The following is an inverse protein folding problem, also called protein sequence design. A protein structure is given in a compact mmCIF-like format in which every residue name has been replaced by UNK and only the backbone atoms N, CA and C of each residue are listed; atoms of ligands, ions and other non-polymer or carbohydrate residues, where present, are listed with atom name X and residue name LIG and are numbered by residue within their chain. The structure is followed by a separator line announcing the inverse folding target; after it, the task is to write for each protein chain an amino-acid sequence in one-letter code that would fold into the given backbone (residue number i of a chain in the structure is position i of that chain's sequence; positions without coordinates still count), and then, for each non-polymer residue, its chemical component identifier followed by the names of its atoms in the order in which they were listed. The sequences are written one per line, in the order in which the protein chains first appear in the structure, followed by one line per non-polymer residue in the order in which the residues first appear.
data_IF_291106003536
#
_entry.id   IF_291106003536
#
_cell.length_a   1.000
_cell.length_b   1.000
_cell.length_c   1.000
_cell.angle_alpha   90.00
_cell.angle_beta   90.00
_cell.angle_gamma   90.00
#
_symmetry.space_group_name_H-M   'P 1'
#
loop_
_entity.id
_entity.type
_entity.pdbx_description
1 polymer ?
#
# COMPACT_ATOMS: atom_id res chain seq x y z
N UNK A 1 27.09 62.89 -61.05
CA UNK A 1 25.78 62.15 -61.34
C UNK A 1 25.50 61.38 -60.03
N UNK A 2 24.25 62.66 -58.99
CA UNK A 2 23.69 63.28 -59.60
C UNK A 2 22.15 62.46 -59.69
N UNK A 3 20.88 62.61 -59.02
CA UNK A 3 19.97 63.51 -58.39
C UNK A 3 18.51 63.20 -58.08
N UNK A 4 18.06 63.81 -56.89
CA UNK A 4 17.50 63.53 -56.18
C UNK A 4 15.67 62.55 -56.26
N UNK A 5 14.95 62.51 -55.57
CA UNK A 5 13.95 63.07 -55.39
C UNK A 5 13.52 62.18 -53.84
N UNK A 6 13.16 62.32 -52.70
CA UNK A 6 12.10 62.23 -51.81
C UNK A 6 10.46 62.55 -52.37
N UNK A 7 9.55 61.86 -51.72
CA UNK A 7 8.20 61.73 -51.13
C UNK A 7 7.16 60.38 -51.26
N UNK A 8 6.50 60.43 -50.01
CA UNK A 8 5.69 59.59 -49.66
C UNK A 8 4.13 59.59 -50.58
N UNK A 9 3.40 58.29 -50.47
CA UNK A 9 2.53 57.83 -49.93
C UNK A 9 2.26 56.42 -49.05
N UNK A 10 1.10 56.26 -48.04
CA UNK A 10 0.92 55.40 -47.39
C UNK A 10 -0.43 54.95 -47.73
N UNK A 11 -0.14 53.43 -47.89
CA UNK A 11 -1.39 52.63 -47.31
C UNK A 11 -1.46 50.76 -47.65
N UNK A 12 -1.50 50.16 -46.50
CA UNK A 12 -1.77 49.00 -46.58
C UNK A 12 -1.22 47.42 -46.63
N UNK A 13 -1.33 46.76 -45.48
CA UNK A 13 -1.24 45.53 -45.59
C UNK A 13 0.32 45.08 -45.92
N UNK A 14 1.32 45.24 -44.81
CA UNK A 14 2.59 44.03 -44.50
C UNK A 14 2.20 43.17 -44.43
N UNK A 15 3.13 42.54 -45.66
CA UNK A 15 4.25 41.43 -45.48
C UNK A 15 3.22 39.38 -45.31
N UNK A 16 3.14 39.49 -46.85
CA UNK A 16 3.90 37.97 -47.07
C UNK A 16 4.88 38.61 -47.92
N UNK A 17 6.34 38.14 -47.98
CA UNK A 17 7.43 38.27 -48.61
C UNK A 17 7.58 37.10 -48.68
N UNK A 18 7.15 36.31 -49.13
CA UNK A 18 8.43 34.41 -49.63
C UNK A 18 9.12 35.10 -50.84
N UNK A 19 10.50 35.27 -50.44
CA UNK A 19 11.67 35.09 -52.00
C UNK A 19 12.09 33.81 -51.75
N UNK A 20 12.27 32.77 -52.41
CA UNK A 20 12.31 31.42 -52.76
C UNK A 20 13.71 32.37 -54.02
N UNK A 21 14.78 31.66 -53.27
CA UNK A 21 16.56 31.67 -54.11
C UNK A 21 17.11 30.31 -54.14
N UNK A 22 17.06 29.20 -54.80
CA UNK A 22 17.50 28.27 -54.73
C UNK A 22 18.42 28.16 -56.06
N UNK A 23 19.94 28.01 -55.10
CA UNK A 23 21.54 27.84 -56.13
C UNK A 23 22.38 27.77 -54.94
N UNK A 24 22.87 26.35 -54.30
CA UNK A 24 23.36 25.59 -55.39
C UNK A 24 24.32 25.78 -54.85
N UNK A 25 25.21 24.34 -53.87
CA UNK A 25 26.45 23.92 -53.52
C UNK A 25 27.40 25.00 -53.21
N UNK A 26 27.84 23.97 -51.36
CA UNK A 26 28.99 24.86 -50.75
C UNK A 26 29.20 25.17 -49.47
N UNK A 27 29.15 24.28 -48.52
CA UNK A 27 30.06 24.88 -47.47
C UNK A 27 29.81 25.86 -46.39
N UNK A 28 29.37 25.53 -45.21
CA UNK A 28 29.66 26.09 -43.87
C UNK A 28 29.86 27.27 -43.22
N UNK A 29 29.25 27.72 -42.27
CA UNK A 29 29.43 28.88 -41.24
C UNK A 29 28.77 29.99 -41.54
N UNK A 30 27.23 30.30 -40.84
CA UNK A 30 26.51 31.00 -40.04
C UNK A 30 25.05 31.30 -39.32
N UNK A 31 24.78 29.99 -38.56
CA UNK A 31 23.87 29.99 -38.21
C UNK A 31 23.55 30.09 -36.73
N UNK A 32 25.01 30.11 -36.08
CA UNK A 32 24.73 29.55 -34.86
C UNK A 32 24.45 31.21 -33.69
N UNK A 33 24.40 32.22 -34.14
CA UNK A 33 24.29 33.31 -33.06
C UNK A 33 22.97 34.39 -33.05
N UNK A 34 22.30 33.91 -34.38
CA UNK A 34 21.19 35.14 -34.11
C UNK A 34 19.95 33.90 -33.84
N UNK A 35 19.96 32.90 -33.51
CA UNK A 35 18.99 31.69 -33.01
C UNK A 35 19.01 32.25 -31.67
N UNK A 36 19.94 31.78 -30.98
CA UNK A 36 19.74 32.06 -29.50
C UNK A 36 19.08 33.61 -28.79
N UNK A 37 19.43 34.75 -29.10
CA UNK A 37 18.70 35.89 -28.96
C UNK A 37 17.17 35.56 -29.44
N UNK A 38 16.76 35.24 -30.41
CA UNK A 38 15.47 35.85 -31.06
C UNK A 38 14.65 34.85 -29.92
N UNK A 39 15.32 33.19 -29.79
CA UNK A 39 14.51 32.23 -28.65
C UNK A 39 14.63 33.27 -27.49
N UNK A 40 15.42 33.90 -26.81
CA UNK A 40 15.50 34.34 -25.88
C UNK A 40 14.50 35.72 -25.99
N UNK A 41 13.82 36.23 -27.02
CA UNK A 41 12.93 37.41 -26.72
C UNK A 41 11.26 37.25 -27.35
N UNK A 42 11.17 35.89 -27.74
CA UNK A 42 10.18 35.02 -28.14
C UNK A 42 9.74 34.23 -26.96
N UNK A 43 10.53 33.92 -26.00
CA UNK A 43 10.18 33.60 -24.91
C UNK A 43 9.90 34.93 -23.36
N UNK A 44 10.50 35.92 -23.91
CA UNK A 44 10.23 37.07 -22.97
C UNK A 44 8.79 37.73 -23.66
N UNK A 45 8.45 37.58 -24.73
CA UNK A 45 7.44 37.91 -25.40
C UNK A 45 6.23 36.98 -25.14
N UNK A 46 6.56 36.09 -25.07
CA UNK A 46 5.35 34.85 -24.28
C UNK A 46 4.84 35.13 -22.71
N UNK A 47 6.07 35.14 -22.08
CA UNK A 47 6.37 34.99 -20.55
C UNK A 47 5.04 37.01 -20.29
N UNK A 48 5.53 37.92 -21.12
CA UNK A 48 4.71 39.23 -21.37
C UNK A 48 3.06 38.83 -21.99
N UNK A 49 3.10 38.21 -22.79
CA UNK A 49 1.57 38.03 -23.17
C UNK A 49 0.35 36.82 -21.86
N UNK A 50 1.14 36.19 -21.13
CA UNK A 50 0.59 35.66 -20.16
C UNK A 50 0.17 36.52 -18.95
N UNK A 51 1.11 37.29 -18.98
CA UNK A 51 1.37 38.67 -17.87
C UNK A 51 0.14 39.31 -18.12
N UNK A 52 0.12 40.01 -19.19
CA UNK A 52 -1.30 40.69 -19.64
C UNK A 52 -2.67 40.16 -19.90
N UNK A 53 -2.13 38.80 -20.09
CA UNK A 53 -3.68 38.08 -20.29
C UNK A 53 -4.14 37.58 -18.56
N UNK A 54 -3.14 37.66 -17.46
CA UNK A 54 -3.52 37.43 -16.36
C UNK A 54 -4.39 38.84 -15.66
N UNK A 55 -3.46 40.07 -15.70
CA UNK A 55 -3.57 40.98 -15.81
C UNK A 55 -4.80 41.93 -16.70
N UNK A 56 -5.62 41.64 -17.08
CA UNK A 56 -6.84 41.70 -18.67
C UNK A 56 -7.75 41.17 -17.67
N UNK A 57 -7.64 39.73 -17.41
CA UNK A 57 -8.90 38.88 -16.41
C UNK A 57 -8.83 39.34 -14.98
N UNK A 58 -7.86 39.83 -14.45
CA UNK A 58 -7.91 40.66 -13.13
C UNK A 58 -8.71 41.51 -13.47
N UNK A 59 -8.68 42.21 -14.05
CA UNK A 59 -9.41 43.82 -14.60
C UNK A 59 -10.86 43.65 -15.36
N UNK A 60 -11.34 42.45 -15.50
CA UNK A 60 -12.36 41.83 -15.66
C UNK A 60 -13.03 42.16 -17.05
N UNK A 61 -11.70 42.79 -18.07
CA UNK A 61 -11.50 42.80 -19.51
C UNK A 61 -11.46 41.13 -20.53
N UNK A 62 -12.19 39.99 -20.23
CA UNK A 62 -12.10 38.80 -20.45
C UNK A 62 -11.92 38.89 -22.24
N UNK A 63 -12.59 39.29 -22.55
CA UNK A 63 -12.66 39.05 -24.65
C UNK A 63 -10.70 39.62 -24.54
N UNK A 64 -10.74 40.72 -23.91
CA UNK A 64 -8.71 40.72 -24.52
C UNK A 64 -8.22 39.81 -24.08
N UNK A 65 -8.43 39.71 -22.96
CA UNK A 65 -7.57 37.97 -22.18
C UNK A 65 -7.32 37.38 -23.02
N UNK A 66 -8.62 36.56 -23.58
CA UNK A 66 -9.18 35.82 -24.68
C UNK A 66 -8.49 35.97 -25.62
N UNK A 67 -8.70 36.99 -26.27
CA UNK A 67 -7.58 37.34 -27.78
C UNK A 67 -6.06 37.69 -27.52
N UNK A 68 -5.61 38.09 -26.34
CA UNK A 68 -4.01 38.15 -26.16
C UNK A 68 -3.80 36.72 -25.59
N UNK A 69 -4.61 35.80 -25.40
CA UNK A 69 -4.06 34.01 -25.26
C UNK A 69 -4.20 33.64 -26.35
N UNK A 70 -5.51 33.60 -27.36
CA UNK A 70 -5.16 33.30 -28.62
C UNK A 70 -3.84 33.67 -29.44
N UNK A 71 -3.66 34.78 -29.71
CA UNK A 71 -2.60 35.31 -30.35
C UNK A 71 -1.06 34.33 -29.51
N UNK A 72 -0.86 34.54 -28.83
CA UNK A 72 -0.04 33.25 -27.49
C UNK A 72 0.00 31.83 -28.17
N UNK A 73 -1.28 30.82 -28.44
CA UNK A 73 -1.55 30.16 -28.91
C UNK A 73 -0.96 29.82 -30.61
N UNK A 74 -1.29 31.07 -30.83
CA UNK A 74 -0.61 30.81 -33.04
C UNK A 74 0.88 31.41 -32.47
N UNK A 75 1.66 31.80 -31.94
CA UNK A 75 2.99 32.40 -31.53
C UNK A 75 3.47 30.89 -31.30
N UNK A 76 3.29 30.46 -29.96
CA UNK A 76 3.58 28.91 -29.61
C UNK A 76 3.48 27.74 -30.29
N UNK A 77 2.41 27.67 -31.44
CA UNK A 77 2.33 27.00 -32.55
C UNK A 77 3.27 27.05 -33.81
N UNK A 78 3.70 28.23 -33.82
CA UNK A 78 4.98 28.32 -34.90
C UNK A 78 6.30 28.58 -34.45
N UNK A 79 6.87 28.87 -32.91
CA UNK A 79 7.70 28.39 -32.22
C UNK A 79 7.66 26.87 -32.23
N UNK A 80 6.91 26.34 -31.47
CA UNK A 80 6.52 24.73 -31.38
C UNK A 80 6.96 23.74 -32.52
N UNK A 81 6.97 23.71 -33.50
CA UNK A 81 6.73 23.56 -35.08
C UNK A 81 8.14 23.06 -35.18
N UNK A 82 9.04 23.82 -34.69
CA UNK A 82 10.80 23.43 -35.13
C UNK A 82 11.34 22.77 -34.11
N UNK A 83 10.26 22.45 -33.16
CA UNK A 83 11.34 21.88 -31.71
C UNK A 83 10.94 20.35 -31.28
N UNK A 84 9.56 19.97 -31.90
CA UNK A 84 8.94 18.82 -31.16
C UNK A 84 9.09 17.56 -32.20
N UNK A 85 10.91 17.38 -33.14
CA UNK A 85 11.24 16.32 -33.04
C UNK A 85 12.16 15.12 -32.38
N UNK A 86 12.08 15.60 -31.08
CA UNK A 86 13.03 14.90 -30.23
C UNK A 86 12.84 15.06 -28.99
N UNK A 87 12.08 15.93 -28.04
CA UNK A 87 11.43 15.89 -26.65
C UNK A 87 10.24 15.26 -26.28
N UNK A 88 10.21 14.57 -25.53
CA UNK A 88 8.80 13.26 -25.25
C UNK A 88 8.83 13.93 -23.41
N UNK A 89 7.16 14.16 -23.45
CA UNK A 89 6.87 13.85 -22.09
C UNK A 89 6.56 14.16 -20.62
N UNK A 90 7.74 14.34 -20.34
CA UNK A 90 8.13 15.45 -19.14
C UNK A 90 8.22 16.46 -18.60
N UNK A 91 8.42 17.58 -19.46
CA UNK A 91 8.09 18.92 -18.92
C UNK A 91 6.73 19.17 -18.77
N UNK A 92 6.33 20.20 -18.05
CA UNK A 92 5.40 20.60 -17.42
C UNK A 92 6.35 22.46 -17.50
N UNK A 93 4.76 22.86 -18.91
CA UNK A 93 5.39 24.28 -19.31
C UNK A 93 5.36 25.35 -18.09
N UNK A 94 4.26 25.15 -17.40
CA UNK A 94 4.81 26.22 -15.83
C UNK A 94 5.95 25.76 -15.09
N UNK A 95 6.21 25.01 -15.22
CA UNK A 95 7.68 24.98 -14.29
C UNK A 95 8.95 26.11 -15.28
N UNK A 96 8.80 25.67 -16.67
CA UNK A 96 9.69 26.03 -17.30
C UNK A 96 9.88 27.91 -17.07
N UNK A 97 8.24 27.98 -17.15
CA UNK A 97 7.97 29.39 -16.48
C UNK A 97 8.55 30.17 -15.15
N UNK A 98 8.22 29.56 -14.18
CA UNK A 98 9.02 29.66 -13.11
C UNK A 98 10.32 29.50 -13.13
N UNK A 99 10.97 28.63 -14.00
CA UNK A 99 12.41 28.82 -13.89
C UNK A 99 13.42 29.92 -14.59
N UNK A 100 12.51 30.05 -15.59
CA UNK A 100 12.91 31.55 -16.33
C UNK A 100 12.62 33.04 -15.86
N UNK A 101 11.97 32.59 -14.66
CA UNK A 101 11.57 33.91 -13.63
C UNK A 101 12.79 33.65 -12.47
N UNK A 102 12.68 32.29 -11.93
CA UNK A 102 14.14 32.52 -11.05
C UNK A 102 14.95 32.93 -11.83
N UNK A 103 15.62 32.43 -12.83
CA UNK A 103 16.91 33.06 -13.96
C UNK A 103 16.64 34.64 -13.59
N UNK A 104 15.66 35.52 -14.06
CA UNK A 104 15.42 36.73 -14.09
C UNK A 104 15.11 37.69 -13.32
N UNK A 105 14.67 37.48 -12.06
CA UNK A 105 14.04 38.36 -11.53
C UNK A 105 14.02 37.48 -10.04
N UNK A 106 14.74 36.29 -9.73
CA UNK A 106 15.31 35.94 -8.61
C UNK A 106 14.14 34.98 -7.77
N UNK A 107 14.20 33.69 -6.85
CA UNK A 107 13.90 32.84 -6.46
C UNK A 107 12.68 33.43 -5.76
N UNK A 108 12.86 34.23 -4.67
CA UNK A 108 12.30 35.00 -3.62
C UNK A 108 11.44 36.02 -4.36
N UNK A 109 11.21 36.52 -5.53
CA UNK A 109 10.72 37.75 -5.87
C UNK A 109 9.63 37.66 -5.72
N UNK A 110 8.37 38.85 -5.42
CA UNK A 110 6.98 38.17 -5.42
C UNK A 110 6.25 37.50 -6.16
N UNK A 111 6.36 38.18 -7.55
CA UNK A 111 6.04 37.52 -8.87
C UNK A 111 6.60 35.91 -8.75
N UNK A 112 7.40 35.61 -8.65
CA UNK A 112 8.08 34.79 -8.65
C UNK A 112 7.13 33.37 -7.92
N UNK A 113 6.81 34.11 -6.70
CA UNK A 113 6.27 33.22 -5.51
C UNK A 113 5.20 33.55 -5.51
N UNK A 114 4.34 34.25 -6.38
CA UNK A 114 2.92 34.09 -7.03
C UNK A 114 2.70 33.10 -8.04
N UNK A 115 3.44 33.15 -8.79
CA UNK A 115 3.36 31.72 -9.54
C UNK A 115 3.87 30.71 -9.36
N UNK A 116 4.50 30.31 -8.63
CA UNK A 116 4.24 29.04 -7.63
C UNK A 116 3.25 29.14 -6.75
N UNK A 117 2.81 29.53 -6.13
CA UNK A 117 1.11 29.43 -5.57
C UNK A 117 0.61 29.32 -6.22
N UNK A 118 0.27 30.00 -7.37
CA UNK A 118 -0.67 29.38 -8.49
C UNK A 118 -0.11 28.05 -9.17
N UNK A 119 0.61 27.46 -9.62
CA UNK A 119 1.18 26.05 -9.67
C UNK A 119 0.83 25.05 -8.51
N UNK A 120 1.12 25.44 -7.34
CA UNK A 120 1.09 24.85 -6.31
C UNK A 120 -0.40 24.46 -6.20
N UNK A 121 -1.20 25.74 -6.41
CA UNK A 121 -2.86 25.32 -6.49
C UNK A 121 -3.43 24.18 -7.16
N UNK A 122 -3.15 24.07 -9.00
CA UNK A 122 -2.93 23.35 -9.47
C UNK A 122 -2.28 21.93 -9.16
N UNK A 123 -1.72 22.10 -8.60
CA UNK A 123 -0.77 20.48 -8.17
C UNK A 123 -1.55 19.73 -6.48
N UNK A 124 -2.20 20.75 -5.61
CA UNK A 124 -3.12 20.47 -5.09
C UNK A 124 -4.28 19.48 -5.26
N UNK A 125 -4.91 20.01 -6.10
CA UNK A 125 -5.89 20.08 -6.76
C UNK A 125 -6.07 18.74 -7.92
N UNK A 126 -4.95 18.20 -8.38
CA UNK A 126 -4.53 16.92 -9.18
C UNK A 126 -4.75 16.23 -8.64
N UNK A 127 -5.15 16.21 -7.22
CA UNK A 127 -4.84 14.40 -6.41
C UNK A 127 -6.30 14.32 -6.56
N UNK A 128 -6.23 12.62 -6.83
CA UNK A 128 -7.86 11.55 -6.14
C UNK A 128 -7.58 11.00 -5.19
N UNK A 129 -7.51 11.92 -3.99
CA UNK A 129 -7.71 11.57 -2.21
C UNK A 129 -9.23 11.39 -2.06
N UNK A 130 -9.72 10.35 -1.33
CA UNK A 130 -11.09 10.37 -0.94
C UNK A 130 -11.14 11.00 0.53
N UNK A 131 -9.85 11.86 1.16
CA UNK A 131 -10.43 12.82 1.75
C UNK A 131 -9.70 14.03 0.47
N UNK A 132 -10.44 15.04 0.46
CA UNK A 132 -9.75 16.38 -0.39
C UNK A 132 -9.39 17.24 0.57
N UNK A 133 -8.21 17.32 0.61
CA UNK A 133 -7.69 18.38 1.21
C UNK A 133 -8.76 19.30 1.54
N UNK A 134 -8.84 19.84 2.91
CA UNK A 134 -10.05 20.92 3.05
C UNK A 134 -9.72 22.34 2.51
N UNK A 135 -10.62 22.74 1.69
CA UNK A 135 -10.21 24.35 1.13
C UNK A 135 -9.66 24.94 2.14
N UNK A 136 -9.98 25.04 3.12
CA UNK A 136 -9.11 25.78 4.48
C UNK A 136 -7.56 25.61 3.98
N UNK A 137 -7.07 24.58 4.18
CA UNK A 137 -5.85 23.82 3.92
C UNK A 137 -5.22 24.44 2.85
N UNK A 138 -5.59 24.36 1.72
CA UNK A 138 -5.16 24.77 0.48
C UNK A 138 -4.98 25.86 0.78
N UNK A 139 -6.27 26.70 0.88
CA UNK A 139 -5.89 28.82 0.68
C UNK A 139 -4.44 28.57 2.14
N UNK A 140 -4.60 28.41 3.03
CA UNK A 140 -3.82 28.38 4.12
C UNK A 140 -2.17 28.17 3.35
N UNK A 141 -1.93 26.81 2.90
CA UNK A 141 -0.80 26.50 2.01
C UNK A 141 -0.19 27.34 0.68
N UNK A 142 -1.22 27.65 -0.24
CA UNK A 142 -1.16 28.66 -1.18
C UNK A 142 -0.80 30.07 -0.73
N UNK A 143 -1.55 30.92 0.59
CA UNK A 143 -0.79 31.68 1.23
C UNK A 143 0.72 31.83 2.11
N UNK A 144 1.08 30.66 2.29
CA UNK A 144 2.39 30.39 3.34
C UNK A 144 3.50 30.24 1.89
N UNK A 145 3.05 29.81 0.30
CA UNK A 145 4.07 29.73 -0.36
C UNK A 145 4.38 31.04 -1.42
N UNK A 146 2.95 32.22 -1.51
CA UNK A 146 2.73 33.14 -1.90
C UNK A 146 4.24 34.49 -1.10
N UNK A 147 4.14 34.37 0.48
CA UNK A 147 4.32 34.56 1.72
C UNK A 147 6.26 34.08 1.90
N UNK A 148 6.33 32.94 0.97
CA UNK A 148 7.90 32.98 1.27
C UNK A 148 8.17 31.91 2.94
N UNK A 149 6.84 31.67 3.70
CA UNK A 149 6.51 31.01 4.98
C UNK A 149 6.96 30.07 4.93
N UNK A 150 6.73 28.94 3.89
CA UNK A 150 6.52 27.47 4.17
C UNK A 150 7.46 26.68 5.06
N UNK A 151 6.82 26.54 6.47
CA UNK A 151 7.86 25.92 7.78
C UNK A 151 7.39 24.35 7.35
N UNK A 152 7.76 23.83 8.27
CA UNK A 152 8.41 21.94 9.05
C UNK A 152 6.11 21.90 9.09
N UNK A 153 5.48 22.37 9.45
CA UNK A 153 4.34 21.94 9.22
C UNK A 153 3.64 21.46 7.98
N UNK A 154 4.00 22.92 7.00
CA UNK A 154 3.28 22.73 5.77
C UNK A 154 4.08 21.77 5.02
N UNK A 155 4.73 21.38 5.39
CA UNK A 155 5.93 20.42 4.37
C UNK A 155 5.70 18.81 5.11
N UNK A 156 5.01 19.01 6.50
CA UNK A 156 4.59 17.41 7.00
C UNK A 156 3.10 17.46 6.46
N UNK A 157 2.05 18.37 6.05
CA UNK A 157 0.71 18.36 5.64
C UNK A 157 0.80 17.91 3.78
N UNK A 158 2.06 18.65 3.37
CA UNK A 158 2.44 18.25 2.15
C UNK A 158 2.70 16.83 1.82
N UNK A 159 3.36 16.57 2.63
CA UNK A 159 3.61 14.65 2.49
C UNK A 159 2.54 13.74 2.70
N UNK A 160 1.78 14.05 3.79
CA UNK A 160 0.76 13.21 3.98
C UNK A 160 -0.43 13.33 2.83
N UNK A 161 -0.37 14.68 2.38
CA UNK A 161 -1.76 14.47 1.32
C UNK A 161 -1.48 14.63 0.27
N UNK A 162 -0.57 15.38 -0.27
CA UNK A 162 0.18 15.95 -1.76
C UNK A 162 0.76 14.68 -2.61
N UNK A 163 0.85 15.25 -3.93
CA UNK A 163 1.61 14.02 -4.93
C UNK A 163 2.66 14.60 -5.16
N UNK A 164 3.73 13.56 -6.15
CA UNK A 164 4.97 14.09 -6.35
C UNK A 164 5.58 15.38 -6.59
N UNK A 165 4.45 15.92 -7.83
CA UNK A 165 4.26 17.31 -8.07
C UNK A 165 4.52 18.24 -7.04
N UNK A 166 3.39 18.48 -6.62
CA UNK A 166 3.71 19.20 -5.48
C UNK A 166 4.72 19.31 -4.33
N UNK A 167 4.68 18.15 -3.69
CA UNK A 167 6.45 17.93 -3.26
C UNK A 167 7.65 18.21 -3.91
N UNK A 168 7.87 18.11 -4.95
CA UNK A 168 8.95 18.63 -6.17
C UNK A 168 9.10 19.84 -5.95
N UNK A 169 7.50 20.84 -6.57
CA UNK A 169 7.74 22.05 -6.49
C UNK A 169 8.45 23.06 -5.30
N UNK A 170 7.59 22.06 -3.87
CA UNK A 170 8.32 23.04 -2.89
C UNK A 170 9.76 22.38 -2.29
N UNK A 171 10.61 21.41 -2.86
CA UNK A 171 11.67 21.21 -2.15
C UNK A 171 12.66 21.86 -3.27
N UNK A 172 11.79 22.16 -4.71
CA UNK A 172 12.75 23.38 -5.72
C UNK A 172 13.07 24.49 -5.43
N UNK A 173 11.89 24.71 -4.42
CA UNK A 173 11.67 26.26 -3.77
C UNK A 173 13.13 26.34 -2.55
N UNK A 174 12.49 25.68 -1.61
CA UNK A 174 13.33 25.41 -0.57
C UNK A 174 14.29 25.00 -0.10
N UNK A 175 15.23 24.87 -1.57
CA UNK A 175 16.67 24.41 -1.59
C UNK A 175 17.71 24.76 -0.37
N UNK A 176 17.41 25.95 0.45
CA UNK A 176 18.24 26.15 0.99
C UNK A 176 18.15 26.57 2.33
N UNK A 177 16.62 26.82 2.71
CA UNK A 177 16.32 27.34 3.90
C UNK A 177 15.23 25.92 4.73
N UNK A 178 15.56 24.79 4.11
CA UNK A 178 14.36 23.60 4.50
C UNK A 178 15.51 22.45 4.60
N UNK A 179 15.10 21.76 6.04
CA UNK A 179 16.05 20.62 5.99
C UNK A 179 14.83 19.29 5.60
N UNK A 180 14.57 18.36 5.48
CA UNK A 180 13.69 16.99 5.16
C UNK A 180 13.85 16.54 6.45
N UNK A 181 13.36 16.81 7.58
CA UNK A 181 13.20 16.00 8.86
C UNK A 181 12.63 14.78 9.28
N UNK A 182 12.63 14.11 10.00
CA UNK A 182 12.13 12.62 10.27
C UNK A 182 10.31 12.77 10.82
N UNK A 183 10.24 13.96 10.97
CA UNK A 183 8.29 13.83 10.93
C UNK A 183 8.09 14.30 9.17
N UNK A 184 8.74 14.57 8.58
CA UNK A 184 8.21 14.95 7.06
C UNK A 184 8.75 13.72 6.57
N UNK A 185 9.70 12.45 6.75
CA UNK A 185 9.87 11.36 6.22
C UNK A 185 8.78 10.59 6.45
N UNK A 186 8.31 10.62 8.16
CA UNK A 186 6.91 9.69 8.34
C UNK A 186 5.69 10.30 7.56
N UNK A 187 5.41 11.31 7.72
CA UNK A 187 4.32 11.69 7.07
C UNK A 187 3.93 11.26 5.71
N UNK A 188 5.20 11.17 4.89
CA UNK A 188 5.51 10.58 3.33
C UNK A 188 5.02 9.15 3.65
N UNK A 189 5.51 8.30 4.58
CA UNK A 189 5.80 7.03 4.59
C UNK A 189 4.26 6.55 4.73
N UNK A 190 3.22 7.20 5.33
CA UNK A 190 2.23 7.16 6.06
C UNK A 190 0.89 8.01 4.94
N UNK A 191 1.30 8.47 4.07
CA UNK A 191 0.59 8.95 2.19
C UNK A 191 0.59 7.51 1.60
N UNK A 192 -0.77 6.95 1.88
CA UNK A 192 -1.07 5.85 1.06
C UNK A 192 -1.61 6.17 -0.14
N UNK A 193 -1.51 6.78 -0.85
CA UNK A 193 -1.47 7.07 -2.28
C UNK A 193 -0.28 7.55 -3.07
N UNK A 194 0.13 8.52 -2.71
CA UNK A 194 1.00 9.09 -3.51
C UNK A 194 2.74 8.95 -2.75
N UNK A 195 2.83 8.01 -1.52
CA UNK A 195 3.80 8.23 -0.63
C UNK A 195 4.85 7.40 -1.03
N UNK A 196 5.03 6.22 -2.04
CA UNK A 196 5.98 5.61 -2.94
C UNK A 196 6.32 6.51 -4.01
N UNK A 197 5.57 7.55 -4.58
CA UNK A 197 6.59 8.33 -5.72
C UNK A 197 6.68 9.49 -5.30
N UNK A 198 6.74 9.89 -3.94
CA UNK A 198 7.16 10.86 -3.23
C UNK A 198 8.23 10.61 -2.30
N UNK A 199 8.52 9.61 -1.47
CA UNK A 199 9.35 9.01 -0.84
C UNK A 199 10.99 9.13 -1.70
N UNK A 200 10.82 8.32 -3.46
CA UNK A 200 11.81 7.93 -3.89
C UNK A 200 12.16 10.04 -4.13
N UNK A 201 11.63 10.50 -4.73
CA UNK A 201 11.34 12.19 -4.77
C UNK A 201 12.59 12.40 -3.79
N UNK A 202 12.41 11.95 -2.36
CA UNK A 202 13.02 12.79 -1.18
C UNK A 202 14.58 11.73 -1.23
N UNK A 203 14.49 10.66 -1.71
CA UNK A 203 16.10 10.47 -1.94
C UNK A 203 16.18 10.54 -3.08
N UNK A 204 15.67 11.03 -3.79
CA UNK A 204 16.31 11.67 -4.90
C UNK A 204 17.17 12.73 -5.24
N UNK A 205 16.72 13.36 -4.02
CA UNK A 205 16.61 15.22 -4.17
C UNK A 205 17.19 15.71 -2.54
N UNK A 206 17.57 14.58 -1.69
CA UNK A 206 17.59 15.11 0.05
C UNK A 206 18.04 13.38 0.64
N UNK A 207 18.46 12.44 -0.24
CA UNK A 207 19.16 11.25 0.02
C UNK A 207 19.96 11.59 1.47
N UNK A 208 20.64 12.52 1.74
CA UNK A 208 21.98 12.50 2.94
C UNK A 208 21.19 13.24 3.56
N UNK A 209 19.95 13.99 3.74
CA UNK A 209 19.34 14.44 4.43
C UNK A 209 18.61 12.90 5.94
N UNK A 210 17.92 11.99 5.32
CA UNK A 210 17.00 11.01 5.51
C UNK A 210 17.95 10.18 6.10
N UNK A 211 17.78 10.24 7.20
CA UNK A 211 17.94 8.85 8.50
C UNK A 211 16.72 8.23 8.74
N UNK A 212 16.86 6.94 8.06
CA UNK A 212 15.75 5.89 8.60
C UNK A 212 15.91 5.45 9.63
N UNK A 213 14.72 5.43 10.08
CA UNK A 213 14.45 5.06 11.89
C UNK A 213 13.48 4.01 11.39
N UNK A 214 13.31 3.39 13.04
CA UNK A 214 12.46 2.33 13.11
C UNK A 214 10.84 3.02 12.70
N UNK A 215 10.55 3.51 13.20
CA UNK A 215 9.55 5.10 13.35
C UNK A 215 8.85 5.51 11.94
N UNK A 216 9.50 5.40 11.12
CA UNK A 216 9.27 5.65 10.01
C UNK A 216 8.69 4.44 8.96
N UNK A 217 9.80 3.79 9.25
CA UNK A 217 8.98 1.82 9.08
C UNK A 217 8.12 1.54 9.20
N UNK A 218 7.85 1.85 10.66
CA UNK A 218 6.56 1.65 11.45
C UNK A 218 5.09 2.67 10.97
N UNK A 219 5.44 3.48 10.17
CA UNK A 219 4.74 4.32 9.63
C UNK A 219 4.00 4.13 8.36
N UNK A 220 5.07 3.14 7.61
CA UNK A 220 5.17 3.05 6.25
C UNK A 220 4.56 1.30 6.08
N UNK A 221 4.48 0.76 7.58
CA UNK A 221 3.95 -0.69 7.63
C UNK A 221 2.60 -1.00 7.91
N UNK A 222 2.04 0.83 8.79
CA UNK A 222 0.49 0.64 9.33
C UNK A 222 -0.08 1.04 8.35
N UNK A 223 0.41 1.26 6.74
CA UNK A 223 -0.10 2.09 5.71
C UNK A 223 -0.67 0.83 5.21
N UNK A 224 -2.05 0.15 5.47
CA UNK A 224 -2.33 -0.45 4.73
C UNK A 224 -2.68 -0.39 3.05
N UNK A 225 -2.67 0.62 2.32
CA UNK A 225 -2.73 0.46 1.01
C UNK A 225 -1.97 0.01 -0.02
N UNK A 226 -0.53 0.22 0.74
CA UNK A 226 0.59 0.02 -0.28
C UNK A 226 1.75 -0.36 0.25
N UNK A 227 2.49 -1.37 0.24
CA UNK A 227 3.33 -2.02 1.06
C UNK A 227 4.84 -1.08 0.22
N UNK A 228 4.71 -0.83 -1.40
CA UNK A 228 5.79 -0.34 -1.75
C UNK A 228 6.77 0.74 -1.20
N UNK A 229 5.93 1.40 -0.23
CA UNK A 229 7.04 2.13 0.79
C UNK A 229 7.60 1.60 1.63
N UNK A 230 7.12 0.76 2.59
CA UNK A 230 7.91 -0.98 3.30
C UNK A 230 8.90 -0.92 3.00
N UNK A 231 8.56 -1.72 1.75
CA UNK A 231 9.32 -2.19 0.96
C UNK A 231 11.05 -1.79 0.58
N UNK A 232 10.37 -0.21 -0.30
CA UNK A 232 11.61 0.71 -0.85
C UNK A 232 12.48 1.25 0.46
N UNK A 233 12.11 1.40 1.56
CA UNK A 233 12.46 1.83 2.79
C UNK A 233 13.26 0.71 3.36
N UNK A 234 12.80 -0.65 3.62
CA UNK A 234 13.53 -1.63 4.08
C UNK A 234 14.72 -1.71 3.18
N UNK A 235 14.84 -1.73 2.02
CA UNK A 235 15.51 -2.26 0.88
C UNK A 235 17.10 -1.19 0.63
N UNK A 236 16.50 0.12 1.18
CA UNK A 236 17.71 1.66 1.95
C UNK A 236 18.48 1.55 2.92
N UNK A 237 17.44 0.70 3.89
CA UNK A 237 18.14 0.49 5.11
C UNK A 237 18.82 -0.53 5.39
N UNK A 238 20.13 0.06 5.80
CA UNK A 238 21.72 -1.01 5.24
C UNK A 238 21.42 -1.76 6.93
N UNK A 239 22.18 -2.77 7.23
CA UNK A 239 22.70 -3.77 8.70
C UNK A 239 23.02 -3.19 9.34
N UNK A 240 22.74 -1.77 9.72
CA UNK A 240 22.86 -1.24 10.91
C UNK A 240 21.60 -1.19 11.74
N UNK A 241 20.55 -0.77 10.63
CA UNK A 241 18.93 -0.39 11.55
C UNK A 241 18.21 -2.58 11.97
N UNK A 242 18.26 -2.11 13.46
CA UNK A 242 17.70 -3.79 13.34
C UNK A 242 16.80 -3.61 13.27
N UNK A 243 16.05 -4.97 13.07
CA UNK A 243 14.50 -5.64 12.66
C UNK A 243 14.39 -5.98 14.19
N UNK A 244 13.03 -4.73 14.84
CA UNK A 244 12.98 -5.61 16.13
C UNK A 244 11.57 -6.54 15.67
N UNK A 245 11.18 -6.72 17.48
CA UNK A 245 9.97 -7.87 17.60
C UNK A 245 8.59 -6.91 16.66
N UNK A 246 8.76 -5.56 17.39
CA UNK A 246 7.93 -4.98 17.11
C UNK A 246 7.57 -5.02 15.78
N UNK A 247 8.19 -4.60 14.95
CA UNK A 247 8.02 -4.46 13.38
C UNK A 247 7.55 -5.41 12.95
N UNK A 248 8.26 -6.83 13.20
CA UNK A 248 7.67 -7.77 12.55
C UNK A 248 6.56 -8.34 12.84
N UNK A 249 6.13 -7.58 14.01
CA UNK A 249 4.95 -8.12 14.73
C UNK A 249 3.68 -7.47 14.07
N UNK A 250 4.22 -6.03 14.07
CA UNK A 250 3.01 -5.45 12.76
C UNK A 250 3.47 -5.21 11.36
N UNK A 251 4.36 -6.11 10.50
CA UNK A 251 4.33 -6.38 9.48
C UNK A 251 3.09 -7.83 9.32
N UNK A 252 3.22 -8.67 10.08
CA UNK A 252 2.45 -9.78 10.82
C UNK A 252 0.63 -9.79 11.01
N UNK A 253 0.49 -9.03 11.35
CA UNK A 253 -0.93 -7.87 12.11
C UNK A 253 -1.52 -7.71 10.45
N UNK A 254 -0.52 -6.97 9.25
CA UNK A 254 -0.57 -6.19 8.01
C UNK A 254 -1.65 -7.08 7.23
N UNK A 255 -3.09 -6.97 7.05
CA UNK A 255 -4.18 -7.43 6.46
C UNK A 255 -3.51 -6.90 4.95
N UNK A 256 -3.10 -6.46 4.11
CA UNK A 256 -3.38 -5.92 2.75
C UNK A 256 -1.77 -6.44 2.21
N UNK A 257 -0.24 -6.18 3.11
CA UNK A 257 0.72 -6.17 2.32
C UNK A 257 1.92 -6.65 3.50
N UNK A 258 1.45 -7.37 4.48
CA UNK A 258 1.84 -8.20 5.68
C UNK A 258 2.87 -9.04 5.02
N UNK A 259 2.70 -10.06 3.84
CA UNK A 259 3.01 -11.12 3.22
C UNK A 259 3.98 -10.73 2.09
N UNK A 260 4.25 -9.60 1.87
CA UNK A 260 5.59 -9.39 0.51
C UNK A 260 6.41 -8.71 1.66
N UNK A 261 5.64 -7.84 2.62
CA UNK A 261 6.97 -7.62 3.30
C UNK A 261 7.57 -8.43 4.29
N UNK A 262 6.63 -9.19 5.01
CA UNK A 262 7.38 -10.18 5.67
C UNK A 262 7.87 -11.57 4.88
N UNK A 263 7.89 -11.66 3.54
CA UNK A 263 8.86 -12.59 2.49
C UNK A 263 10.08 -11.74 2.48
N UNK A 264 9.71 -10.13 2.15
CA UNK A 264 11.48 -9.35 2.31
C UNK A 264 12.46 -9.43 3.29
N UNK A 265 11.24 -9.63 4.57
CA UNK A 265 12.27 -9.94 5.90
C UNK A 265 13.14 -11.12 6.06
N UNK A 266 12.26 -11.99 5.72
CA UNK A 266 12.75 -13.83 5.94
C UNK A 266 13.85 -13.45 4.55
N UNK A 267 13.76 -13.22 3.41
CA UNK A 267 14.70 -13.58 2.32
C UNK A 267 15.95 -12.59 2.51
N UNK A 268 15.68 -11.46 3.29
CA UNK A 268 16.98 -10.75 3.04
C UNK A 268 17.96 -10.02 4.17
N UNK A 269 16.45 -10.42 5.33
CA UNK A 269 17.14 -10.23 6.85
C UNK A 269 16.75 -11.00 7.58
N UNK A 270 16.93 -12.64 7.31
CA UNK A 270 16.42 -14.11 7.75
C UNK A 270 16.77 -13.82 9.02
N UNK A 271 18.57 -14.10 9.21
CA UNK A 271 19.33 -14.07 10.54
C UNK A 271 18.08 -13.25 11.60
N UNK A 272 17.99 -12.25 11.24
CA UNK A 272 17.85 -10.96 12.42
C UNK A 272 16.06 -10.81 12.13
N UNK A 273 15.89 -11.52 11.72
CA UNK A 273 13.81 -11.49 11.98
C UNK A 273 13.51 -12.78 12.37
N UNK A 274 13.50 -13.01 14.46
CA UNK A 274 12.96 -13.44 15.45
C UNK A 274 11.75 -13.62 15.00
N UNK A 275 10.90 -14.76 15.00
CA UNK A 275 9.68 -15.03 14.87
C UNK A 275 9.09 -15.68 16.65
N UNK A 276 8.40 -14.96 17.23
CA UNK A 276 8.10 -15.32 18.42
C UNK A 276 6.28 -15.90 18.01
N UNK A 277 6.21 -16.28 19.56
CA UNK A 277 3.99 -16.04 19.81
C UNK A 277 3.45 -15.18 19.47
N UNK A 278 4.44 -13.65 19.43
CA UNK A 278 3.64 -12.81 19.46
C UNK A 278 3.81 -12.57 18.07
N UNK A 279 4.39 -12.60 17.21
CA UNK A 279 4.15 -12.45 16.08
C UNK A 279 3.22 -13.36 15.34
N UNK A 280 2.79 -14.65 15.59
CA UNK A 280 2.50 -15.93 15.23
C UNK A 280 0.78 -15.31 15.68
N UNK A 281 0.68 -14.85 16.59
CA UNK A 281 -0.80 -14.28 17.10
C UNK A 281 -1.51 -12.75 16.56
N UNK A 282 -0.22 -12.39 16.00
CA UNK A 282 -0.70 -11.23 15.62
C UNK A 282 -1.10 -11.26 13.73
N UNK A 283 -0.36 -12.33 13.31
CA UNK A 283 -0.64 -13.04 11.89
C UNK A 283 -2.56 -13.48 12.04
N UNK A 284 -2.52 -14.64 12.85
CA UNK A 284 -4.18 -15.47 13.39
C UNK A 284 -5.04 -14.33 13.44
N UNK A 285 -4.98 -12.96 13.87
CA UNK A 285 -6.22 -12.28 14.43
C UNK A 285 -6.56 -11.40 13.01
N UNK A 286 -5.81 -11.84 11.87
CA UNK A 286 -6.41 -10.97 10.53
C UNK A 286 -7.76 -11.50 10.56
N UNK A 287 -8.48 -10.88 10.29
CA UNK A 287 -10.03 -11.49 9.76
C UNK A 287 -9.95 -12.18 8.25
N UNK A 288 -9.00 -11.46 7.46
CA UNK A 288 -9.12 -12.07 5.56
C UNK A 288 -8.18 -13.00 5.51
N UNK A 289 -9.19 -14.49 5.56
CA UNK A 289 -8.50 -15.89 5.54
C UNK A 289 -7.33 -16.26 4.40
N UNK A 290 -6.90 -15.70 3.45
CA UNK A 290 -5.80 -15.92 2.47
C UNK A 290 -5.17 -14.94 3.23
N UNK A 291 -4.91 -14.11 3.52
CA UNK A 291 -3.84 -12.80 3.91
C UNK A 291 -3.22 -13.50 5.20
N UNK A 292 -4.22 -14.24 5.82
CA UNK A 292 -3.60 -14.67 7.35
C UNK A 292 -2.83 -16.03 7.03
N UNK A 293 -3.48 -17.06 6.06
CA UNK A 293 -3.16 -18.31 5.84
C UNK A 293 -1.40 -18.35 4.90
N UNK A 294 -1.43 -17.22 4.05
CA UNK A 294 -0.40 -17.51 3.17
C UNK A 294 1.04 -16.42 4.00
N UNK A 295 0.39 -15.43 5.51
CA UNK A 295 1.28 -15.33 6.08
C UNK A 295 2.03 -16.18 7.38
N UNK A 296 0.95 -16.94 7.69
CA UNK A 296 1.28 -18.24 8.43
C UNK A 296 2.13 -18.88 7.68
N UNK A 297 1.68 -19.52 6.54
CA UNK A 297 2.35 -20.35 5.95
C UNK A 297 3.72 -20.33 5.63
N UNK A 298 3.84 -18.99 5.25
CA UNK A 298 5.43 -18.33 5.12
C UNK A 298 6.52 -18.48 6.34
N UNK A 299 5.85 -18.10 7.46
CA UNK A 299 6.07 -18.02 8.74
C UNK A 299 7.02 -19.53 9.50
N UNK A 300 5.84 -20.25 8.71
CA UNK A 300 6.11 -21.91 9.26
C UNK A 300 6.81 -22.86 8.22
N UNK A 301 6.90 -22.19 7.12
CA UNK A 301 7.60 -22.62 6.04
C UNK A 301 9.69 -22.19 6.17
N UNK A 302 9.66 -21.19 6.46
CA UNK A 302 10.97 -20.64 6.22
C UNK A 302 11.82 -21.06 7.66
N UNK A 303 10.79 -20.45 8.75
CA UNK A 303 11.13 -20.13 9.97
C UNK A 303 10.70 -21.49 11.12
N UNK A 304 9.91 -22.59 10.64
CA UNK A 304 9.65 -23.71 11.20
C UNK A 304 9.98 -24.34 12.64
N UNK A 305 11.44 -24.57 12.06
CA UNK A 305 12.29 -25.08 13.12
C UNK A 305 12.62 -24.19 14.13
N UNK A 306 12.75 -23.09 14.03
CA UNK A 306 13.32 -21.52 15.16
C UNK A 306 12.00 -21.45 15.87
N UNK A 307 10.89 -21.21 15.68
CA UNK A 307 9.69 -20.73 16.24
C UNK A 307 9.38 -21.36 17.22
N UNK A 308 9.76 -21.14 18.66
CA UNK A 308 9.01 -21.55 19.96
C UNK A 308 7.34 -21.48 19.78
N UNK A 309 6.66 -23.08 19.43
CA UNK A 309 5.63 -22.72 19.82
C UNK A 309 5.12 -23.28 21.44
N UNK A 310 3.95 -22.37 21.57
CA UNK A 310 3.65 -23.00 22.74
C UNK A 310 2.16 -23.71 22.36
N UNK A 311 1.52 -24.42 23.37
CA UNK A 311 0.60 -25.30 22.84
C UNK A 311 -0.57 -24.10 22.92
N UNK A 312 -0.73 -22.45 23.04
CA UNK A 312 -2.05 -21.90 22.87
C UNK A 312 -1.83 -21.27 21.40
N UNK A 313 -0.17 -21.74 20.60
CA UNK A 313 -0.53 -20.77 19.01
C UNK A 313 -0.52 -22.35 18.27
N UNK A 314 -0.52 -23.23 18.75
CA UNK A 314 -1.02 -24.61 18.08
C UNK A 314 -2.42 -24.76 17.66
N UNK A 315 -3.21 -24.62 19.26
CA UNK A 315 -4.68 -24.29 19.25
C UNK A 315 -4.95 -23.38 18.18
N UNK A 316 -4.49 -21.75 18.29
CA UNK A 316 -4.44 -20.55 17.52
C UNK A 316 -4.50 -21.54 15.93
N UNK A 317 -3.37 -21.87 15.47
CA UNK A 317 -3.34 -22.54 14.55
C UNK A 317 -4.27 -23.39 13.98
N UNK A 318 -4.98 -24.47 14.89
CA UNK A 318 -5.89 -25.13 14.38
C UNK A 318 -7.63 -25.06 14.39
N UNK A 319 -7.79 -24.12 15.22
CA UNK A 319 -8.77 -23.53 15.69
C UNK A 319 -9.29 -22.17 14.21
N UNK A 320 -8.11 -21.88 13.60
CA UNK A 320 -8.65 -20.40 13.17
C UNK A 320 -8.10 -20.77 11.67
N UNK A 321 -7.15 -21.61 11.33
CA UNK A 321 -5.72 -21.36 10.12
C UNK A 321 -6.44 -22.68 9.32
N UNK A 322 -6.21 -22.50 8.01
CA UNK A 322 -6.25 -24.01 6.97
C UNK A 322 -5.42 -25.28 7.20
N UNK A 323 -6.00 -26.58 6.48
CA UNK A 323 -5.23 -27.81 6.99
C UNK A 323 -3.77 -27.22 6.73
N UNK A 324 -3.50 -26.60 5.82
CA UNK A 324 -2.13 -26.53 5.38
C UNK A 324 -0.81 -25.55 6.02
N UNK A 325 -1.10 -24.85 7.04
CA UNK A 325 -0.37 -24.63 8.25
C UNK A 325 -0.35 -25.73 9.27
N UNK A 326 -1.54 -26.33 9.70
CA UNK A 326 -1.04 -27.85 10.55
C UNK A 326 -0.12 -28.55 10.17
N UNK A 327 -0.29 -28.79 8.72
CA UNK A 327 0.54 -29.78 8.24
C UNK A 327 2.00 -29.50 8.05
N UNK A 328 1.95 -28.06 7.86
CA UNK A 328 3.69 -27.68 7.93
C UNK A 328 4.20 -27.50 9.51
N UNK A 329 2.95 -27.19 10.56
CA UNK A 329 3.54 -27.25 12.15
C UNK A 329 4.10 -28.66 12.19
N UNK A 330 2.87 -29.84 11.61
CA UNK A 330 3.19 -30.61 12.15
C UNK A 330 4.86 -31.42 11.58
N UNK A 331 4.67 -30.99 10.36
CA UNK A 331 5.82 -31.81 9.73
C UNK A 331 7.53 -30.84 10.10
N UNK A 332 7.37 -29.73 10.35
CA UNK A 332 8.77 -29.37 10.90
C UNK A 332 8.43 -29.33 12.56
N UNK A 333 8.00 -29.42 13.35
CA UNK A 333 7.69 -29.49 14.70
C UNK A 333 7.06 -30.52 15.34
N UNK A 334 6.98 -31.94 14.75
CA UNK A 334 6.87 -32.82 15.31
C UNK A 334 6.87 -33.39 16.39
N UNK A 335 8.06 -33.63 16.83
CA UNK A 335 8.40 -33.75 18.29
C UNK A 335 8.17 -32.58 19.24
N UNK A 336 8.05 -31.61 18.97
CA UNK A 336 7.69 -30.35 20.23
C UNK A 336 6.38 -29.89 20.09
N UNK A 337 5.31 -30.66 19.05
CA UNK A 337 4.25 -30.55 19.00
C UNK A 337 3.15 -31.28 19.65
N UNK A 338 2.26 -31.40 20.84
CA UNK A 338 2.03 -32.20 21.38
C UNK A 338 -0.05 -31.52 21.85
N UNK A 339 -0.63 -32.63 20.74
CA UNK A 339 -1.98 -32.66 20.64
C UNK A 339 -2.42 -32.58 21.77
N UNK A 340 -2.99 -31.42 22.51
CA UNK A 340 -3.83 -31.53 23.63
C UNK A 340 -5.19 -31.35 23.81
N UNK A 341 -6.05 -31.61 24.68
CA UNK A 341 -7.20 -31.03 24.82
C UNK A 341 -7.90 -29.80 24.33
N UNK A 342 -6.86 -28.88 24.26
CA UNK A 342 -7.49 -27.07 24.16
C UNK A 342 -6.76 -26.80 22.33
N UNK A 343 -6.25 -27.87 21.64
CA UNK A 343 -5.97 -28.27 20.34
C UNK A 343 -6.60 -28.66 19.55
N UNK A 344 -7.03 -29.68 20.61
CA UNK A 344 -8.72 -30.44 20.09
C UNK A 344 -9.74 -29.54 19.65
N UNK A 345 -10.24 -29.13 21.09
CA UNK A 345 -11.42 -28.10 21.18
C UNK A 345 -11.63 -27.16 19.89
N UNK A 346 -9.96 -26.74 19.80
CA UNK A 346 -9.71 -25.47 18.84
C UNK A 346 -10.14 -25.97 17.38
N UNK A 347 -9.67 -26.88 16.86
CA UNK A 347 -9.79 -27.54 15.70
C UNK A 347 -11.19 -27.89 15.74
N UNK A 348 -11.52 -28.55 16.45
CA UNK A 348 -13.22 -28.97 16.06
C UNK A 348 -14.31 -27.64 16.11
N UNK A 349 -13.67 -27.07 16.44
CA UNK A 349 -14.61 -25.69 16.34
C UNK A 349 -14.30 -24.23 15.69
N UNK A 350 -13.25 -24.97 14.48
CA UNK A 350 -13.08 -24.06 13.24
C UNK A 350 -13.77 -24.10 12.33
N UNK A 351 -14.93 -23.17 12.07
CA UNK A 351 -16.11 -22.88 11.32
C UNK A 351 -15.66 -23.18 9.88
N UNK A 352 -14.08 -23.15 9.31
CA UNK A 352 -14.07 -23.15 8.53
C UNK A 352 -13.08 -24.32 7.67
N UNK A 353 -12.45 -24.98 8.00
CA UNK A 353 -11.62 -25.99 7.89
C UNK A 353 -11.42 -27.70 8.90
N UNK A 354 -12.32 -27.31 10.21
CA UNK A 354 -12.03 -28.54 11.56
C UNK A 354 -12.06 -29.60 10.83
N UNK A 355 -13.38 -29.76 10.14
CA UNK A 355 -12.78 -31.56 9.57
C UNK A 355 -11.16 -31.43 8.92
N UNK A 356 -10.80 -31.27 8.39
CA UNK A 356 -9.56 -31.46 7.84
C UNK A 356 -8.40 -31.02 8.10
N UNK A 357 -8.55 -30.14 9.66
CA UNK A 357 -7.26 -30.45 10.66
C UNK A 357 -7.80 -31.12 11.57
N UNK A 358 -9.41 -31.79 12.02
CA UNK A 358 -9.38 -32.90 12.71
C UNK A 358 -8.78 -34.03 12.17
N UNK A 359 -9.52 -34.27 11.05
CA UNK A 359 -8.44 -35.83 10.25
C UNK A 359 -7.11 -35.48 10.51
N UNK A 360 -6.52 -34.83 9.92
CA UNK A 360 -5.06 -34.46 9.91
C UNK A 360 -4.29 -35.06 11.48
N UNK A 361 -5.07 -34.74 12.40
CA UNK A 361 -4.61 -34.25 13.82
C UNK A 361 -4.31 -35.93 14.41
N UNK A 362 -5.64 -36.87 13.75
CA UNK A 362 -6.13 -38.28 14.06
C UNK A 362 -5.09 -38.70 13.52
N UNK A 363 -5.06 -38.17 11.77
CA UNK A 363 -3.66 -38.98 11.29
C UNK A 363 -2.73 -38.99 11.77
N UNK A 364 -1.59 -38.24 11.80
CA UNK A 364 -0.63 -37.81 12.33
C UNK A 364 -0.35 -38.35 13.90
N UNK A 365 -1.15 -37.75 14.77
CA UNK A 365 -0.95 -37.92 15.88
C UNK A 365 -2.38 -38.91 16.67
N UNK A 366 -2.59 -39.46 15.91
CA UNK A 366 -4.20 -40.26 16.71
C UNK A 366 -3.91 -41.10 18.12
N UNK A 367 -2.99 -41.47 18.23
CA UNK A 367 -2.73 -42.10 20.01
C UNK A 367 -2.79 -41.34 20.69
N UNK A 368 -2.33 -40.05 20.63
CA UNK A 368 -2.27 -39.07 21.68
C UNK A 368 -3.18 -38.45 22.49
N UNK A 369 -4.55 -38.61 21.36
CA UNK A 369 -5.93 -38.03 21.41
C UNK A 369 -6.69 -38.89 21.97
N UNK A 370 -7.52 -38.85 23.40
CA UNK A 370 -8.27 -38.94 24.14
C UNK A 370 -9.23 -37.85 23.60
N UNK A 371 -10.61 -38.55 23.43
CA UNK A 371 -11.60 -37.71 22.81
C UNK A 371 -12.53 -37.59 24.46
N UNK A 372 -12.65 -36.33 24.83
CA UNK A 372 -13.46 -36.05 26.30
C UNK A 372 -14.74 -35.36 25.64
N UNK A 373 -15.49 -35.03 26.90
CA UNK A 373 -16.86 -34.44 26.48
C UNK A 373 -16.37 -32.78 26.44
N UNK A 374 -15.48 -32.11 26.54
CA UNK A 374 -15.38 -30.73 26.01
C UNK A 374 -14.98 -31.08 24.70
N UNK A 375 -14.24 -31.80 24.21
CA UNK A 375 -13.90 -32.24 22.65
C UNK A 375 -15.17 -31.85 22.03
N UNK A 376 -15.52 -32.95 22.20
CA UNK A 376 -17.14 -33.33 22.16
C UNK A 376 -18.59 -32.32 21.82
N UNK A 377 -18.17 -31.34 22.86
CA UNK A 377 -18.76 -29.88 22.85
C UNK A 377 -18.38 -29.07 22.07
N UNK A 378 -16.79 -28.78 21.67
CA UNK A 378 -16.73 -28.31 20.73
C UNK A 378 -17.44 -28.69 19.55
N UNK A 379 -17.48 -30.33 19.16
CA UNK A 379 -17.71 -30.63 17.82
C UNK A 379 -18.56 -30.75 17.39
N UNK A 380 -20.01 -30.67 18.01
CA UNK A 380 -21.21 -30.30 17.90
C UNK A 380 -21.45 -29.05 18.23
N UNK A 381 -20.88 -27.85 18.32
CA UNK A 381 -20.85 -26.75 18.70
C UNK A 381 -21.52 -25.81 16.71
N UNK A 382 -20.95 -25.05 16.88
CA UNK A 382 -21.87 -24.36 15.92
C UNK A 382 -20.10 -24.20 14.91
N UNK A 383 -20.28 -25.08 13.82
CA UNK A 383 -19.18 -25.10 12.81
C UNK A 383 -20.03 -25.72 11.41
N UNK A 384 -19.35 -25.45 10.82
CA UNK A 384 -20.48 -25.81 9.08
C UNK A 384 -20.37 -27.53 9.07
N UNK A 385 -18.55 -28.01 9.31
CA UNK A 385 -18.29 -29.58 9.54
C UNK A 385 -19.07 -30.49 10.69
N UNK A 386 -19.48 -29.45 11.38
CA UNK A 386 -20.26 -30.27 12.89
C UNK A 386 -20.59 -31.78 13.12
N UNK A 387 -21.07 -32.51 12.01
CA UNK A 387 -21.29 -33.63 11.67
C UNK A 387 -20.23 -34.47 11.75
N UNK A 388 -19.42 -34.16 10.19
CA UNK A 388 -18.44 -35.05 9.81
C UNK A 388 -17.19 -35.09 10.54
N UNK A 389 -16.95 -34.18 11.83
CA UNK A 389 -16.10 -33.51 12.95
C UNK A 389 -16.62 -35.13 13.98
N UNK A 390 -18.20 -35.02 14.51
CA UNK A 390 -18.54 -35.70 15.02
C UNK A 390 -18.67 -37.16 15.15
N UNK A 391 -18.36 -37.03 13.52
CA UNK A 391 -18.39 -38.65 13.05
C UNK A 391 -17.06 -39.40 12.97
N UNK A 392 -16.22 -38.33 13.09
CA UNK A 392 -14.40 -38.87 12.95
C UNK A 392 -14.21 -39.19 14.66
N UNK A 393 -14.34 -37.86 15.18
CA UNK A 393 -14.26 -38.53 16.47
C UNK A 393 -15.05 -39.54 17.27
N UNK A 394 -16.54 -40.11 17.03
CA UNK A 394 -16.68 -41.26 17.60
C UNK A 394 -16.46 -42.43 16.75
N UNK A 395 -15.86 -42.31 15.82
CA UNK A 395 -14.72 -43.11 15.21
C UNK A 395 -13.87 -43.40 15.64
N UNK A 396 -12.85 -42.36 16.57
CA UNK A 396 -11.33 -42.51 17.04
C UNK A 396 -11.88 -43.00 18.66
N UNK A 397 -12.35 -42.28 19.40
CA UNK A 397 -12.87 -43.08 21.35
C UNK A 397 -13.44 -44.13 21.03
N UNK A 398 -14.29 -44.50 19.84
CA UNK A 398 -15.22 -45.31 20.59
C UNK A 398 -16.18 -45.81 21.30
N UNK A 399 -16.35 -46.91 21.77
CA UNK A 399 -16.63 -46.90 22.75
C UNK A 399 -16.49 -46.03 24.53
N UNK A 400 -15.48 -45.73 24.46
CA UNK A 400 -14.66 -44.75 25.36
C UNK A 400 -15.71 -43.34 24.92
N UNK A 401 -16.15 -42.94 24.25
CA UNK A 401 -17.20 -41.68 24.75
C UNK A 401 -18.01 -41.77 25.04
N UNK A 402 -18.42 -41.03 25.85
CA UNK A 402 -19.43 -40.92 26.84
C UNK A 402 -20.17 -39.65 26.41
N UNK A 403 -21.58 -40.02 25.73
CA UNK A 403 -22.51 -39.04 25.75
C UNK A 403 -23.41 -38.01 26.41
N UNK A 404 -22.99 -37.18 27.04
CA UNK A 404 -23.34 -36.56 28.68
C UNK A 404 -24.61 -36.24 27.73
N UNK A 405 -25.77 -35.61 29.11
CA UNK A 405 -26.89 -34.64 28.36
C UNK A 405 -26.56 -33.20 28.24
N UNK A 406 -25.56 -32.84 28.73
CA UNK A 406 -24.57 -31.33 28.16
C UNK A 406 -24.20 -31.04 26.48
N UNK A 407 -23.45 -32.60 26.04
CA UNK A 407 -23.32 -32.91 24.87
C UNK A 407 -24.75 -32.41 24.27
N UNK A 408 -25.75 -33.21 24.92
CA UNK A 408 -27.04 -33.18 23.51
C UNK A 408 -27.50 -32.19 23.71
N UNK A 409 -27.34 -31.25 24.95
CA UNK A 409 -28.17 -29.87 25.04
C UNK A 409 -27.62 -29.07 24.27
N UNK A 410 -25.92 -28.92 23.98
CA UNK A 410 -25.37 -28.10 23.24
C UNK A 410 -25.49 -28.44 21.42
N UNK A 411 -25.72 -30.01 21.27
CA UNK A 411 -26.19 -30.48 20.28
C UNK A 411 -27.51 -30.21 19.39
N UNK A 412 -28.26 -29.75 20.63
CA UNK A 412 -29.57 -29.43 20.68
C UNK A 412 -29.69 -27.93 20.23
N UNK A 413 -28.65 -27.10 20.44
CA UNK A 413 -28.95 -25.19 20.18
C UNK A 413 -28.89 -24.98 19.11
N UNK A 414 -28.21 -25.63 18.28
CA UNK A 414 -28.15 -25.11 16.67
C UNK A 414 -28.68 -26.16 15.45
N UNK A 415 -29.11 -24.85 14.62
CA UNK A 415 -30.73 -25.55 13.93
C UNK A 415 -30.03 -26.30 12.92
N UNK A 416 -28.74 -26.16 12.18
CA UNK A 416 -27.87 -26.33 10.83
C UNK A 416 -27.45 -27.66 11.41
N UNK A 417 -28.39 -28.79 10.33
CA UNK A 417 -27.57 -30.51 11.02
C UNK A 417 -28.09 -30.56 12.42
N UNK A 418 -29.06 -30.37 12.72
CA UNK A 418 -29.62 -30.50 14.53
C UNK A 418 -29.80 -31.82 14.48
N UNK A 419 -30.52 -32.94 13.60
CA UNK A 419 -31.34 -34.07 13.20
C UNK A 419 -30.44 -34.97 12.69
N UNK A 420 -29.22 -34.51 12.15
CA UNK A 420 -28.33 -35.65 11.83
C UNK A 420 -27.20 -36.00 13.02
N UNK A 421 -26.94 -34.95 13.78
CA UNK A 421 -25.94 -35.09 14.63
C UNK A 421 -26.47 -35.63 15.95
N UNK A 422 -27.97 -35.20 16.12
CA UNK A 422 -28.89 -35.73 17.46
C UNK A 422 -28.55 -37.09 17.01
N UNK A 423 -28.96 -37.67 15.91
CA UNK A 423 -29.17 -38.91 15.40
C UNK A 423 -27.74 -39.76 15.69
N UNK A 424 -26.50 -39.65 15.23
CA UNK A 424 -25.40 -40.07 15.37
C UNK A 424 -24.83 -40.05 16.80
N UNK A 425 -25.40 -39.29 17.69
CA UNK A 425 -24.65 -39.37 18.81
C UNK A 425 -25.91 -40.36 19.79
N UNK A 426 -27.21 -40.44 19.55
CA UNK A 426 -28.07 -41.46 19.80
C UNK A 426 -27.65 -43.03 19.45
N UNK A 427 -27.44 -43.15 18.45
CA UNK A 427 -27.17 -44.48 17.81
C UNK A 427 -25.46 -45.14 18.17
N UNK A 428 -24.97 -43.88 19.04
CA UNK A 428 -23.63 -44.32 19.32
C UNK A 428 -23.64 -44.99 21.05
N UNK A 429 -24.62 -44.13 21.88
CA UNK A 429 -24.81 -44.35 22.42
C UNK A 429 -26.43 -45.58 22.83
N UNK A 430 -26.56 -45.91 21.91
CA UNK A 430 -27.62 -47.06 21.76
C UNK A 430 -26.46 -48.69 21.40
N UNK A 431 -25.66 -48.32 21.61
CA UNK A 431 -24.69 -49.32 20.72
C UNK A 431 -23.73 -49.59 21.46
N UNK A 432 -23.44 -48.90 22.76
CA UNK A 432 -22.32 -48.76 23.73
C UNK A 432 -22.94 -49.29 24.78
N UNK A 433 -24.61 -49.20 25.17
CA UNK A 433 -25.18 -49.60 25.93
C UNK A 433 -25.60 -51.08 25.86
N UNK A 434 -25.33 -51.91 24.85
CA UNK A 434 -25.46 -52.71 24.40
C UNK A 434 -24.31 -54.04 24.15
N UNK A 435 -24.05 -54.41 25.16
CA UNK A 435 -22.75 -55.76 25.65
C UNK A 435 -23.17 -56.41 27.20
N UNK A 436 -23.49 -57.97 27.11
CA UNK A 436 -23.06 -58.67 26.53
C UNK A 436 -23.77 -59.77 26.25
N UNK A 437 -23.54 -60.73 25.16
CA UNK A 437 -24.02 -61.78 24.73
C UNK A 437 -24.41 -63.15 25.55
N UNK A 438 -23.49 -63.12 26.66
CA UNK A 438 -23.65 -64.13 27.92
C UNK A 438 -24.56 -63.90 28.99
N UNK A 439 -25.61 -63.04 28.32
CA UNK A 439 -26.66 -62.58 28.85
C UNK A 439 -27.76 -63.52 28.63
N UNK A 440 -27.94 -63.64 26.89
CA UNK A 440 -28.99 -64.32 25.91
C UNK A 440 -28.99 -65.45 25.90
N UNK A 441 -27.63 -66.30 26.98
CA UNK A 441 -27.73 -67.47 26.56
C UNK A 441 -28.41 -68.73 27.76
N UNK A 442 -28.25 -67.51 28.96
CA UNK A 442 -28.77 -68.18 29.84
C UNK A 442 -30.54 -67.77 30.09
N UNK A 443 -30.91 -67.32 28.96
CA UNK A 443 -32.50 -67.06 28.81
C UNK A 443 -33.31 -68.07 28.43
N UNK A 444 -32.97 -69.37 27.86
CA UNK A 444 -33.44 -70.22 26.40
C UNK A 444 -33.19 -71.68 27.05
N UNK A 445 -32.45 -71.73 27.94
CA UNK A 445 -33.20 -73.27 29.10
C UNK A 445 -33.32 -73.20 30.57
N UNK A 446 -34.82 -72.38 30.38
CA UNK A 446 -35.28 -73.61 31.94
C UNK A 446 -36.81 -73.68 31.20
N UNK A 447 -37.54 -74.37 31.41
CA UNK A 447 -39.16 -74.63 31.17
C UNK A 447 -40.16 -74.58 29.76
#
# INVERSE_FOLDING_TARGET
MDVLTLYMTCLRSRNSCVIFYLSGTGSKAQTTWKVKQNMKTDKNRAVNSINVSLVLTDAGDYENAENTSRKDKELRGKAWKREYAYISIERDPCMDVIQTRNDLQGKYHQDTLRNVAKLGLVYMKEGFSWSLPSQSMITRLSNQIENNRIGEEDMIQIGESFNRKMMKLMLDQNKENFQVTEDVVKAVAENSYYGYKVMKLLFEKRGEEITITIQIVNAAVKNNKRYKVAKLLLEKVGKEMAITEELVTAVAGNRRSGYEIMKFLLEKRGEETIITDKVIKAAAKIRLLGCRNEILELLLEKRGEEVIISEEVVAIIAGKVGKEAMTLLLQKQREKVVITEEVMKAAAGNYHCGEEVIKLLLEERGEEVVVTEEIMKAAVGDSYYRKEITELLLKKGGKEVIITEEVLEVAGRYSHMKEEVMELLLKHQAANVMIPEKTAKGAITDE
#
